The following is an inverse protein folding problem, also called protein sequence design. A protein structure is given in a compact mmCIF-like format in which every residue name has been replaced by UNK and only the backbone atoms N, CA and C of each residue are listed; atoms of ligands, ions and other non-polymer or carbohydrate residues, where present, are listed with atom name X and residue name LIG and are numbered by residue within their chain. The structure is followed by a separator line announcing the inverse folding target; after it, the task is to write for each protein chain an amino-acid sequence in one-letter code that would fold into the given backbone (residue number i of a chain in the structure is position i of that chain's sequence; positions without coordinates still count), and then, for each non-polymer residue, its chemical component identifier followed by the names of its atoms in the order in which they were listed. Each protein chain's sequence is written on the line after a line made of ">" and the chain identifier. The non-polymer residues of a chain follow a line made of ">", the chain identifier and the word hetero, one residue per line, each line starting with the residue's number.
data_IF_021495859739
#
_entry.id   IF_021495859739
#
_cell.length_a   1.000
_cell.length_b   1.000
_cell.length_c   1.000
_cell.angle_alpha   90.00
_cell.angle_beta   90.00
_cell.angle_gamma   90.00
#
_symmetry.space_group_name_H-M   'P 1'
#
loop_
_entity.id
_entity.type
_entity.pdbx_description
1 polymer ?
#
# COMPACT_ATOMS: atom_id res chain seq x y z
N UNK A 1 13.95 -0.73 -3.71
CA UNK A 1 13.93 -1.96 -4.50
C UNK A 1 13.63 -1.46 -5.53
N UNK A 2 13.85 -0.78 -6.86
CA UNK A 2 12.94 -0.70 -7.92
C UNK A 2 13.08 -1.88 -8.76
N UNK A 3 11.63 -2.47 -9.11
CA UNK A 3 11.41 -3.82 -9.89
C UNK A 3 12.03 -3.51 -11.36
N UNK A 4 13.01 -2.88 -11.97
CA UNK A 4 13.22 -2.09 -13.36
C UNK A 4 12.70 -3.74 -14.01
N UNK A 5 13.39 -4.67 -13.66
CA UNK A 5 12.90 -6.04 -14.79
C UNK A 5 11.60 -6.50 -14.76
N UNK A 6 10.96 -6.17 -13.25
CA UNK A 6 9.94 -7.14 -13.24
C UNK A 6 8.75 -6.62 -14.19
N UNK A 7 8.42 -4.90 -14.64
CA UNK A 7 7.72 -4.77 -14.99
C UNK A 7 7.38 -4.70 -16.61
N UNK A 8 8.81 -4.60 -17.49
CA UNK A 8 8.74 -5.46 -18.47
C UNK A 8 8.77 -6.23 -18.83
N UNK A 9 9.15 -7.42 -17.75
CA UNK A 9 8.33 -8.92 -17.73
C UNK A 9 6.59 -8.97 -17.60
N UNK A 10 6.28 -8.06 -17.01
CA UNK A 10 4.84 -8.24 -17.36
C UNK A 10 3.88 -7.84 -18.19
N UNK A 11 4.69 -6.68 -18.51
CA UNK A 11 4.04 -5.61 -20.19
C UNK A 11 4.34 -6.88 -20.98
N UNK A 12 5.65 -7.57 -21.07
CA UNK A 12 6.16 -8.83 -22.00
C UNK A 12 4.57 -9.61 -22.03
N UNK A 13 4.34 -10.15 -20.68
CA UNK A 13 3.19 -11.22 -20.93
C UNK A 13 2.36 -10.89 -21.01
N UNK A 14 1.41 -9.62 -20.56
CA UNK A 14 0.42 -8.99 -20.28
C UNK A 14 0.32 -9.26 -22.73
N UNK A 15 1.35 -8.59 -23.31
CA UNK A 15 1.08 -8.41 -24.21
C UNK A 15 1.14 -9.27 -25.70
N UNK A 16 1.68 -10.48 -24.94
CA UNK A 16 1.48 -11.94 -25.80
C UNK A 16 0.21 -12.63 -25.24
N UNK A 17 -0.08 -12.13 -24.26
CA UNK A 17 -1.55 -13.39 -23.01
C UNK A 17 -2.68 -12.86 -23.45
N UNK A 18 -2.68 -11.30 -23.69
CA UNK A 18 -3.80 -10.54 -23.48
C UNK A 18 -4.43 -10.27 -24.78
N UNK A 19 -5.57 -10.38 -25.13
CA UNK A 19 -6.48 -10.29 -26.10
C UNK A 19 -6.70 -8.67 -26.43
N UNK A 20 -6.27 -7.63 -27.51
CA UNK A 20 -6.06 -6.41 -27.79
C UNK A 20 -6.35 -5.59 -28.09
N UNK A 21 -7.69 -6.04 -28.54
CA UNK A 21 -9.12 -5.95 -29.07
C UNK A 21 -10.23 -5.76 -27.10
N UNK A 22 -9.61 -5.29 -26.28
CA UNK A 22 -10.06 -5.43 -24.56
C UNK A 22 -9.53 -4.48 -24.18
N UNK A 23 -10.55 -3.78 -22.59
CA UNK A 23 -10.04 -3.50 -21.94
C UNK A 23 -9.79 -3.86 -20.63
N UNK A 24 -8.81 -4.17 -20.33
CA UNK A 24 -8.22 -4.74 -18.90
C UNK A 24 -8.64 -3.87 -17.61
N UNK A 25 -9.77 -4.37 -16.39
CA UNK A 25 -9.60 -3.93 -15.80
C UNK A 25 -8.85 -4.23 -13.88
N UNK A 26 -8.51 -2.93 -13.87
CA UNK A 26 -7.58 -3.21 -12.45
C UNK A 26 -7.79 -2.70 -11.07
N UNK A 27 -7.89 -3.48 -10.08
CA UNK A 27 -7.73 -3.36 -8.77
C UNK A 27 -7.49 -2.35 -8.21
N UNK A 28 -5.86 -1.46 -8.86
CA UNK A 28 -5.06 -1.08 -8.06
C UNK A 28 -5.52 0.09 -7.70
N UNK A 29 -4.58 0.78 -6.62
CA UNK A 29 -4.96 2.08 -5.87
C UNK A 29 -6.26 1.47 -4.83
N UNK A 30 -6.87 0.56 -5.00
CA UNK A 30 -7.24 -0.12 -3.75
C UNK A 30 -6.81 -0.13 -2.41
N UNK A 31 -5.50 -0.50 -2.65
CA UNK A 31 -4.63 -0.82 -1.73
C UNK A 31 -4.42 0.58 -0.81
N UNK A 32 -4.98 1.70 -1.12
CA UNK A 32 -4.93 3.12 -0.56
C UNK A 32 -6.05 2.94 0.09
N UNK A 33 -7.18 2.67 0.54
CA UNK A 33 -8.16 2.27 1.25
C UNK A 33 -7.80 1.30 1.96
N UNK A 34 -6.70 0.21 2.36
CA UNK A 34 -6.02 0.02 3.59
C UNK A 34 -5.32 0.74 4.47
N UNK A 35 -5.63 0.56 5.83
CA UNK A 35 -4.97 0.95 6.53
C UNK A 35 -3.32 0.46 6.57
N UNK A 36 -1.87 0.99 5.69
CA UNK A 36 -0.91 0.44 5.25
C UNK A 36 -0.06 0.06 6.46
N UNK A 37 0.53 1.39 6.90
CA UNK A 37 1.18 1.56 7.99
C UNK A 37 0.33 0.94 9.46
N UNK A 38 -0.59 0.87 9.40
CA UNK A 38 -1.28 0.23 10.81
C UNK A 38 -1.04 -1.39 11.28
N UNK A 39 -1.08 -1.22 12.70
CA UNK A 39 -0.91 -2.61 12.86
C UNK A 39 -1.36 -2.83 13.40
N UNK A 40 -1.34 -4.27 14.53
CA UNK A 40 -2.36 -5.01 15.26
C UNK A 40 -3.22 -4.44 15.91
N UNK A 41 -2.34 -3.09 16.84
CA UNK A 41 -2.78 -1.86 17.92
C UNK A 41 -3.25 -0.98 16.86
N UNK A 42 -3.69 -1.08 15.95
CA UNK A 42 -4.36 0.44 14.99
C UNK A 42 -3.53 0.70 14.00
N UNK A 43 -3.93 1.70 13.33
CA UNK A 43 -3.15 2.86 12.86
C UNK A 43 -2.53 3.64 13.96
N UNK A 44 -1.18 4.08 13.33
CA UNK A 44 0.13 4.50 13.75
C UNK A 44 -0.41 6.19 14.01
N UNK A 45 -0.38 6.67 15.12
CA UNK A 45 -0.44 7.72 15.90
C UNK A 45 0.84 8.89 14.86
N UNK A 46 0.17 9.67 13.67
CA UNK A 46 0.57 10.56 12.77
C UNK A 46 0.17 11.82 13.29
N UNK A 47 1.19 12.97 13.35
CA UNK A 47 0.90 14.42 13.16
C UNK A 47 1.69 14.99 13.24
N UNK A 48 3.07 14.73 13.21
CA UNK A 48 4.29 15.47 12.64
C UNK A 48 4.94 14.77 11.42
N UNK A 49 5.77 15.82 11.23
CA UNK A 49 7.36 15.23 9.85
C UNK A 49 7.91 13.77 10.58
N UNK A 50 8.25 14.10 11.57
CA UNK A 50 9.00 13.15 12.63
C UNK A 50 8.17 11.67 12.54
N UNK A 51 6.94 11.53 12.76
CA UNK A 51 6.32 10.32 12.98
C UNK A 51 5.95 9.72 11.75
N UNK A 52 6.39 10.77 10.73
CA UNK A 52 5.92 9.97 9.42
C UNK A 52 7.61 9.38 9.35
N UNK A 53 8.56 10.51 9.36
CA UNK A 53 9.85 9.42 9.02
C UNK A 53 10.21 8.24 9.91
N UNK A 54 9.39 8.09 11.42
CA UNK A 54 9.23 6.83 11.64
C UNK A 54 8.80 5.87 11.19
N UNK A 55 7.47 5.64 9.88
CA UNK A 55 7.03 4.98 9.59
C UNK A 55 8.24 4.27 8.28
N UNK A 56 9.29 4.55 8.09
CA UNK A 56 10.38 3.75 7.05
C UNK A 56 11.68 3.75 7.99
N UNK A 57 11.99 2.71 8.50
CA UNK A 57 13.09 2.66 9.15
C UNK A 57 14.24 3.06 8.08
N UNK A 58 14.98 3.93 8.85
CA UNK A 58 16.36 4.53 8.47
C UNK A 58 16.33 6.15 7.19
N UNK A 59 15.14 6.54 7.33
CA UNK A 59 14.67 7.46 6.44
C UNK A 59 15.59 9.21 7.43
N UNK A 60 15.36 8.67 8.82
CA UNK A 60 15.28 10.00 9.49
C UNK A 60 17.19 10.31 8.99
N UNK A 61 18.02 9.39 9.27
CA UNK A 61 19.42 9.78 8.91
C UNK A 61 19.80 10.25 7.66
N UNK A 62 18.28 10.49 6.76
CA UNK A 62 19.28 10.74 5.10
C UNK A 62 18.69 12.18 5.16
N UNK A 63 19.38 13.23 5.34
CA UNK A 63 18.73 14.63 5.35
C UNK A 63 18.31 14.87 4.31
N UNK A 64 18.57 14.50 3.15
CA UNK A 64 17.73 15.30 1.67
C UNK A 64 16.33 14.70 1.97
N UNK A 65 15.90 13.41 2.85
CA UNK A 65 14.78 12.86 2.81
C UNK A 65 13.84 13.30 4.11
N UNK A 66 14.69 13.67 4.71
CA UNK A 66 14.42 14.41 6.04
C UNK A 66 13.58 15.70 5.81
N UNK A 67 14.56 16.44 4.78
CA UNK A 67 14.40 18.08 4.82
C UNK A 67 13.18 17.33 3.65
N UNK A 68 12.54 16.99 2.78
CA UNK A 68 11.33 16.66 1.82
C UNK A 68 10.11 15.75 2.60
N UNK A 69 10.01 15.64 3.88
CA UNK A 69 9.42 14.93 4.61
C UNK A 69 8.63 16.13 5.05
N UNK A 70 9.46 17.23 5.81
CA UNK A 70 9.14 18.22 6.66
C UNK A 70 8.47 19.05 5.58
N UNK A 71 9.07 19.37 4.13
CA UNK A 71 8.53 20.28 2.93
C UNK A 71 7.09 19.76 2.82
N UNK A 72 7.06 18.47 2.53
CA UNK A 72 5.83 17.46 2.18
C UNK A 72 4.61 17.85 3.28
N UNK A 73 4.79 17.53 4.81
CA UNK A 73 4.16 18.07 5.69
C UNK A 73 3.40 19.10 6.45
N UNK A 74 4.12 20.22 5.64
CA UNK A 74 3.91 21.69 5.95
C UNK A 74 2.33 21.68 4.76
N UNK A 75 2.29 21.26 3.97
CA UNK A 75 1.23 21.11 2.98
C UNK A 75 0.13 19.96 3.17
N UNK A 76 1.01 18.96 3.39
CA UNK A 76 -0.05 17.50 3.54
C UNK A 76 -1.21 17.74 5.25
N UNK A 77 -0.32 18.18 5.76
CA UNK A 77 -1.37 18.06 7.48
C UNK A 77 -2.24 19.25 6.92
N UNK A 78 -2.31 20.26 6.77
CA UNK A 78 -3.71 21.05 6.20
C UNK A 78 -4.44 20.12 5.40
N UNK A 79 -4.01 19.53 4.39
CA UNK A 79 -5.13 18.83 3.64
C UNK A 79 -5.72 18.09 3.86
N UNK A 80 -4.87 17.01 5.29
CA UNK A 80 -5.67 15.50 5.94
C UNK A 80 -6.07 16.32 6.86
N UNK A 81 -6.53 17.00 7.80
CA UNK A 81 -7.33 17.99 8.40
C UNK A 81 -8.62 18.40 7.41
N UNK A 82 -7.92 18.64 6.87
CA UNK A 82 -9.63 19.74 5.71
C UNK A 82 -10.34 18.19 5.40
N UNK A 83 -9.74 17.29 4.98
CA UNK A 83 -10.37 15.99 4.46
C UNK A 83 -10.98 15.15 5.06
N UNK A 84 -10.12 14.99 6.39
CA UNK A 84 -10.64 13.90 7.52
C UNK A 84 -9.90 12.32 6.89
N UNK A 85 -8.93 12.85 6.20
CA UNK A 85 -8.27 11.78 5.78
C UNK A 85 -6.80 11.30 6.93
N UNK A 86 -6.18 10.19 7.05
CA UNK A 86 -5.20 10.38 8.41
C UNK A 86 -3.95 10.70 7.53
N UNK A 87 -3.26 11.32 7.96
CA UNK A 87 -2.21 11.61 7.13
C UNK A 87 -0.53 10.19 7.02
N UNK A 88 -1.25 9.52 7.42
CA UNK A 88 -0.60 7.92 7.46
C UNK A 88 -0.66 7.96 5.78
N UNK A 89 -2.19 7.53 5.85
CA UNK A 89 -3.33 7.09 4.63
C UNK A 89 -2.72 8.33 3.54
N UNK A 90 -2.96 9.10 4.03
CA UNK A 90 -2.02 10.40 2.92
C UNK A 90 -0.86 10.17 1.97
N UNK A 91 -0.11 10.21 3.08
CA UNK A 91 1.36 9.56 2.92
C UNK A 91 1.38 8.83 2.03
N UNK A 92 0.75 7.42 2.76
CA UNK A 92 1.05 5.96 1.63
C UNK A 92 0.34 6.36 0.19
N UNK A 93 -0.85 7.32 -0.02
CA UNK A 93 -1.46 7.55 -1.22
C UNK A 93 -0.17 8.29 -2.37
N UNK A 94 0.07 9.31 -1.69
CA UNK A 94 1.27 9.99 -2.45
C UNK A 94 2.69 9.32 -2.60
N UNK A 95 3.47 9.24 -1.49
CA UNK A 95 4.43 8.45 -1.76
C UNK A 95 4.68 6.88 -2.59
N UNK A 96 3.95 5.95 -1.67
CA UNK A 96 3.87 4.39 -2.24
C UNK A 96 3.50 4.62 -3.21
N UNK A 97 2.34 4.72 -3.09
CA UNK A 97 0.53 4.15 -4.45
C UNK A 97 1.63 5.07 -5.59
N UNK A 98 1.36 6.51 -5.01
CA UNK A 98 2.18 7.04 -5.88
C UNK A 98 3.19 6.97 -7.26
N UNK A 99 4.24 6.79 -6.15
CA UNK A 99 5.64 5.71 -6.58
C UNK A 99 5.73 4.40 -7.40
N UNK A 100 4.91 3.75 -6.96
CA UNK A 100 5.08 2.04 -7.70
C UNK A 100 3.65 1.89 -8.51
N UNK A 101 3.08 2.79 -8.02
CA UNK A 101 1.38 2.69 -9.43
C UNK A 101 1.46 3.45 -10.54
N UNK A 102 2.36 4.43 -10.89
CA UNK A 102 2.89 5.44 -11.66
C UNK A 102 3.27 4.88 -12.88
N UNK A 103 4.87 4.10 -12.22
CA UNK A 103 5.62 3.39 -12.94
C UNK A 103 5.59 2.25 -13.52
N UNK A 104 4.40 1.08 -12.90
CA UNK A 104 3.41 -0.37 -13.25
C UNK A 104 2.63 0.31 -14.51
N UNK A 105 2.11 1.42 -13.98
CA UNK A 105 1.19 1.67 -15.47
C UNK A 105 1.84 2.51 -16.58
N UNK A 106 3.00 3.04 -16.23
CA UNK A 106 3.63 3.22 -17.86
C UNK A 106 3.97 2.53 -18.41
N UNK A 107 4.43 1.18 -17.83
CA UNK A 107 5.17 0.49 -18.71
C UNK A 107 3.89 -0.83 -19.04
N UNK A 108 2.74 -0.77 -18.50
CA UNK A 108 1.73 -1.57 -19.01
C UNK A 108 0.85 -1.17 -20.08
N UNK A 109 0.65 0.63 -20.03
CA UNK A 109 -0.09 1.36 -20.91
C UNK A 109 0.05 0.97 -22.25
N UNK A 110 1.44 0.54 -22.83
CA UNK A 110 2.05 -0.08 -23.61
C UNK A 110 1.85 -1.66 -24.05
N UNK A 111 1.01 -2.06 -22.86
CA UNK A 111 0.81 -3.64 -24.11
C UNK A 111 -0.52 -3.40 -23.93
N UNK A 112 -1.64 -3.20 -22.80
CA UNK A 112 -3.43 -3.34 -22.55
C UNK A 112 -3.33 -1.94 -22.55
N UNK A 113 -4.83 -1.83 -22.94
CA UNK A 113 -5.71 -0.58 -22.57
C UNK A 113 -6.34 -0.62 -21.01
N UNK A 114 -5.88 -0.09 -20.25
CA UNK A 114 -6.53 -0.77 -18.57
C UNK A 114 -7.87 0.28 -18.38
N UNK A 115 -8.07 0.30 -17.57
CA UNK A 115 -9.27 0.75 -16.28
C UNK A 115 -8.68 0.61 -14.78
N UNK A 116 -8.72 1.56 -14.22
CA UNK A 116 -8.87 1.89 -12.85
C UNK A 116 -9.68 2.03 -12.47
N UNK A 117 -10.80 1.74 -11.38
CA UNK A 117 -11.98 2.20 -11.10
C UNK A 117 -11.82 2.85 -9.78
N UNK A 118 -10.62 2.38 -8.73
CA UNK A 118 -9.79 3.11 -7.56
C UNK A 118 -9.07 4.27 -8.08
N UNK A 119 -9.21 4.62 -9.56
CA UNK A 119 -8.67 6.08 -9.34
C UNK A 119 -9.72 7.63 -9.81
N UNK A 120 -10.70 7.10 -8.91
CA UNK A 120 -11.96 7.78 -8.43
C UNK A 120 -11.66 8.54 -7.19
N UNK A 121 -11.56 9.79 -6.97
CA UNK A 121 -11.56 10.57 -5.77
C UNK A 121 -12.90 10.59 -5.37
N UNK A 122 -13.98 10.55 -5.74
CA UNK A 122 -15.14 10.58 -4.85
C UNK A 122 -15.16 8.99 -4.34
N UNK A 123 -14.89 7.63 -4.85
CA UNK A 123 -14.77 6.45 -4.46
C UNK A 123 -13.58 6.38 -3.21
N UNK A 124 -12.55 6.64 -3.72
CA UNK A 124 -11.29 6.92 -2.86
C UNK A 124 -11.52 7.34 -1.21
N UNK A 125 -12.10 8.96 -1.36
CA UNK A 125 -12.69 9.64 -0.05
C UNK A 125 -13.88 8.83 0.50
N UNK A 126 -14.37 8.33 -0.33
CA UNK A 126 -15.94 7.36 0.73
C UNK A 126 -15.15 6.16 1.21
N UNK A 127 -14.38 5.84 1.04
CA UNK A 127 -13.74 4.51 1.49
C UNK A 127 -12.73 4.76 2.32
N UNK A 128 -11.97 6.05 2.29
CA UNK A 128 -11.12 6.48 3.32
C UNK A 128 -11.88 6.91 4.53
N UNK A 129 -13.36 7.45 4.48
CA UNK A 129 -14.42 7.97 5.45
C UNK A 129 -14.78 6.24 6.21
N UNK A 130 -14.33 5.31 5.96
CA UNK A 130 -14.93 3.86 6.79
C UNK A 130 -13.21 4.14 8.25
N UNK A 131 -13.72 3.58 9.22
CA UNK A 131 -13.12 3.70 10.31
C UNK A 131 -11.48 2.80 10.38
N UNK A 132 -10.41 3.61 10.33
CA UNK A 132 -9.48 2.90 10.39
C UNK A 132 -8.98 1.12 10.76
N UNK A 133 -9.53 1.26 11.85
CA UNK A 133 -9.70 -0.40 12.16
C UNK A 133 -11.00 -1.64 11.72
N UNK A 134 -11.47 -0.94 10.60
CA UNK A 134 -12.10 -1.64 9.73
C UNK A 134 -11.72 -1.88 8.15
N UNK A 135 -10.68 -0.78 7.99
CA UNK A 135 -9.70 -1.19 7.01
C UNK A 135 -8.19 -1.69 6.78
N UNK A 136 -8.20 -2.36 7.99
CA UNK A 136 -6.75 -2.83 8.74
C UNK A 136 -6.53 -3.98 8.14
N UNK A 137 -5.74 -4.88 7.37
CA UNK A 137 -5.22 -5.85 6.49
C UNK A 137 -5.52 -7.23 7.05
N UNK A 138 -5.61 -7.26 8.70
CA UNK A 138 -5.88 -8.46 9.32
C UNK A 138 -7.61 -8.07 10.04
N UNK A 139 -8.41 -8.25 9.21
CA UNK A 139 -9.73 -8.77 9.42
C UNK A 139 -10.83 -7.51 8.68
N UNK A 140 -9.96 -6.73 7.50
CA UNK A 140 -10.41 -5.88 6.59
C UNK A 140 -11.91 -6.07 6.36
N UNK A 141 -12.95 -5.33 7.19
CA UNK A 141 -14.44 -5.47 7.12
C UNK A 141 -14.86 -5.13 5.94
N UNK A 142 -14.45 -3.59 5.15
CA UNK A 142 -14.43 -3.01 4.14
C UNK A 142 -14.71 -3.84 2.82
N UNK A 143 -13.16 -4.54 2.93
CA UNK A 143 -13.71 -4.97 1.81
C UNK A 143 -14.43 -6.72 1.76
N UNK A 144 -14.82 -7.04 2.77
CA UNK A 144 -15.64 -8.70 3.00
C UNK A 144 -16.73 -7.70 2.90
N UNK A 145 -16.93 -6.64 3.38
CA UNK A 145 -18.71 -6.31 2.64
C UNK A 145 -18.70 -5.78 1.49
N UNK A 146 -17.53 -5.36 0.96
CA UNK A 146 -17.84 -4.97 -0.89
C UNK A 146 -18.18 -6.34 -1.37
N UNK A 147 -17.21 -7.12 -0.89
CA UNK A 147 -17.67 -8.55 -1.33
C UNK A 147 -18.69 -8.95 -1.31
N UNK A 148 -19.17 -8.93 -0.09
CA UNK A 148 -20.43 -9.69 0.43
C UNK A 148 -21.64 -9.25 -0.50
N UNK A 149 -21.53 -7.91 -0.95
CA UNK A 149 -22.24 -6.70 -1.18
C UNK A 149 -22.45 -7.37 -2.91
N UNK A 150 -21.38 -7.35 -3.49
CA UNK A 150 -21.20 -8.05 -5.09
C UNK A 150 -21.43 -9.55 -5.23
N UNK A 151 -21.04 -10.16 -4.41
CA UNK A 151 -21.30 -11.72 -4.30
C UNK A 151 -20.48 -12.29 -3.52
N UNK A 152 -21.55 -13.06 -2.43
CA UNK A 152 -21.39 -13.84 -1.25
C UNK A 152 -20.99 -15.46 -1.52
N UNK A 153 -20.93 -15.68 -2.67
CA UNK A 153 -20.56 -16.92 -2.83
C UNK A 153 -18.88 -16.67 -2.89
N UNK A 154 -18.24 -15.68 -3.04
CA UNK A 154 -16.60 -15.47 -3.20
C UNK A 154 -16.26 -15.57 -1.50
N UNK A 155 -16.95 -15.28 -0.59
CA UNK A 155 -16.46 -15.42 0.24
C UNK A 155 -16.56 -16.21 0.87
N UNK A 156 -16.89 -17.64 0.36
CA UNK A 156 -16.22 -19.30 0.70
C UNK A 156 -15.09 -19.80 0.07
N UNK A 157 -14.52 -18.74 -0.67
CA UNK A 157 -12.70 -18.57 -1.17
C UNK A 157 -12.35 -18.28 0.08
N UNK A 158 -11.35 -19.12 0.39
CA UNK A 158 -10.06 -18.52 1.68
C UNK A 158 -9.56 -17.57 1.11
N UNK A 159 -9.58 -16.40 1.91
CA UNK A 159 -8.74 -14.90 1.71
C UNK A 159 -7.49 -14.81 2.63
N UNK A 160 -6.13 -14.94 1.66
CA UNK A 160 -5.39 -15.03 2.21
C UNK A 160 -4.77 -16.55 3.01
N UNK A 161 -5.36 -17.94 2.52
CA UNK A 161 -4.96 -18.75 3.34
C UNK A 161 -3.50 -18.71 4.31
N UNK A 162 -3.42 -19.34 5.39
CA UNK A 162 -2.06 -19.34 6.11
C UNK A 162 -2.03 -21.38 6.04
N UNK A 163 -1.92 -21.45 4.70
CA UNK A 163 -0.97 -22.34 4.55
C UNK A 163 0.37 -23.12 5.37
N UNK A 164 0.80 -24.60 5.82
CA UNK A 164 1.66 -24.50 6.24
C UNK A 164 3.27 -24.00 5.77
N UNK A 165 2.89 -24.38 4.33
CA UNK A 165 4.23 -23.72 3.93
C UNK A 165 4.27 -22.18 4.03
N UNK A 166 3.12 -21.48 3.55
CA UNK A 166 3.37 -20.05 4.21
C UNK A 166 3.20 -19.86 5.67
N UNK A 167 3.33 -20.29 7.06
CA UNK A 167 3.17 -20.03 8.08
C UNK A 167 5.38 -20.43 8.44
N UNK A 168 5.84 -21.81 8.02
CA UNK A 168 7.11 -21.39 7.70
C UNK A 168 8.15 -19.94 7.45
N UNK A 169 7.26 -19.97 6.33
CA UNK A 169 8.05 -18.61 5.88
C UNK A 169 7.69 -17.43 6.33
N UNK A 170 6.85 -17.31 6.95
CA UNK A 170 6.32 -15.99 7.85
C UNK A 170 7.49 -16.27 9.17
N UNK A 171 7.91 -17.68 9.62
CA UNK A 171 8.42 -17.78 10.70
C UNK A 171 10.03 -17.41 10.60
N UNK A 172 10.16 -17.83 9.10
CA UNK A 172 11.97 -17.55 8.47
C UNK A 172 12.21 -16.02 8.32
N UNK A 173 10.97 -15.29 7.89
CA UNK A 173 10.71 -13.91 8.13
C UNK A 173 11.20 -13.56 9.52
N UNK A 174 10.85 -13.63 10.49
CA UNK A 174 10.61 -12.94 11.48
C UNK A 174 11.83 -13.40 12.29
N UNK A 175 12.07 -14.63 12.25
CA UNK A 175 13.83 -14.78 12.25
C UNK A 175 14.62 -13.72 11.73
N UNK A 176 14.67 -13.61 10.61
CA UNK A 176 15.60 -12.47 9.82
C UNK A 176 15.59 -11.13 10.07
N UNK A 177 14.13 -11.03 10.46
CA UNK A 177 14.14 -9.40 10.77
C UNK A 177 14.80 -9.25 12.12
N UNK A 178 14.39 -10.58 13.04
CA UNK A 178 14.83 -10.47 14.74
C UNK A 178 16.26 -10.24 14.09
N UNK A 179 16.94 -10.66 13.96
CA UNK A 179 18.62 -11.07 13.82
C UNK A 179 19.59 -9.98 13.09
N UNK A 180 17.99 -9.33 12.03
CA UNK A 180 19.01 -7.89 11.55
C UNK A 180 18.19 -6.75 12.78
N UNK A 181 17.26 -7.39 13.22
CA UNK A 181 17.19 -5.67 14.18
C UNK A 181 18.01 -5.35 15.35
N UNK A 182 18.66 -6.71 16.19
CA UNK A 182 19.56 -6.79 16.79
C UNK A 182 21.15 -6.59 16.55
N UNK A 183 21.50 -6.88 15.20
CA UNK A 183 22.63 -6.51 14.54
C UNK A 183 23.06 -5.33 14.25
N UNK A 184 21.52 -4.57 13.99
CA UNK A 184 21.45 -2.81 14.30
C UNK A 184 22.13 -2.32 15.33
N UNK A 185 21.57 -2.53 16.10
CA UNK A 185 21.75 -2.44 18.15
C UNK A 185 23.22 -2.71 17.98
N UNK A 186 24.03 -3.82 17.57
CA UNK A 186 25.17 -3.92 18.03
C UNK A 186 26.07 -2.78 17.51
N UNK A 187 25.48 -2.31 15.72
CA UNK A 187 26.34 -1.31 15.21
C UNK A 187 25.96 -0.30 15.57
N UNK A 188 25.25 0.33 16.43
CA UNK A 188 25.21 1.11 17.03
C UNK A 188 25.48 1.48 18.44
N UNK A 189 26.74 0.91 18.88
CA UNK A 189 27.15 0.93 20.10
C UNK A 189 28.75 0.71 19.71
#
# INVERSE_FOLDING_TARGET
>A
MAHYDDWGVIAHGILNGHPADRVAMKGNASEVARTFYGGPDGPPATGAAADILALIPGWAEIPFIAASIEEWHQGAAAAAAASGIALDDLFYWEHRCGSWQSQSQLEWDIAQETFTPFSNRILLGTLLGVPAAERADHGNTLLREIIRAADPAALRVPINPRTPYRRAVEFGERLRHRARRELRRLRTR
#
